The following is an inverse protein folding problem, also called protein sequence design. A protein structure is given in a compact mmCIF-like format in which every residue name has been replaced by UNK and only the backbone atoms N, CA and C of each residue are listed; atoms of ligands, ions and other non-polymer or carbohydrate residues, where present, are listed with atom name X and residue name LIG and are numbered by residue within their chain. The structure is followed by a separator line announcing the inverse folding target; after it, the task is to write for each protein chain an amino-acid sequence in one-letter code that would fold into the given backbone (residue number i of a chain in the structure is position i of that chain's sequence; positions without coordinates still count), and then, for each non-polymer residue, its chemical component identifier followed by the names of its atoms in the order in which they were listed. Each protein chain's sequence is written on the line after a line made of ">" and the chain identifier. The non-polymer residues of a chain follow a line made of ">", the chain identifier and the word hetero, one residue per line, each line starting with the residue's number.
data_IF_630217952855
#
_entry.id   IF_630217952855
#
_cell.length_a   1.000
_cell.length_b   1.000
_cell.length_c   1.000
_cell.angle_alpha   90.00
_cell.angle_beta   90.00
_cell.angle_gamma   90.00
#
_symmetry.space_group_name_H-M   'P 1'
#
loop_
_entity.id
_entity.type
_entity.pdbx_description
1 polymer ?
#
# COMPACT_ATOMS: atom_id res chain seq x y z
N UNK A 1 4.79 -2.09 -34.93
CA UNK A 1 4.22 -2.03 -33.90
C UNK A 1 4.99 -1.21 -32.92
N UNK A 2 4.52 -0.95 -31.66
CA UNK A 2 6.07 -0.83 -30.47
C UNK A 2 6.01 -1.57 -29.56
N UNK A 3 6.94 -1.58 -29.70
CA UNK A 3 7.74 -2.27 -28.28
C UNK A 3 8.36 -1.90 -27.84
N UNK A 4 8.30 -2.17 -26.08
CA UNK A 4 8.84 -1.73 -24.94
C UNK A 4 9.69 -2.82 -24.40
N UNK A 5 10.79 -2.24 -23.56
CA UNK A 5 11.56 -3.03 -23.00
C UNK A 5 10.89 -3.84 -21.86
N UNK A 6 10.50 -3.07 -21.36
CA UNK A 6 9.40 -3.91 -19.87
C UNK A 6 7.99 -3.23 -19.94
N UNK A 7 7.25 -4.26 -20.17
CA UNK A 7 5.60 -4.13 -19.88
C UNK A 7 5.21 -4.77 -18.55
N UNK A 8 4.20 -3.84 -18.09
CA UNK A 8 4.24 -4.36 -16.40
C UNK A 8 2.35 -4.33 -16.88
N UNK A 9 1.74 -5.53 -15.90
CA UNK A 9 0.67 -5.87 -16.42
C UNK A 9 -0.07 -5.40 -14.84
N UNK A 10 -0.89 -4.42 -14.27
CA UNK A 10 -1.57 -4.38 -13.50
C UNK A 10 -0.92 -2.85 -12.64
N UNK A 11 -1.75 -1.86 -12.04
CA UNK A 11 -1.28 -0.32 -11.75
C UNK A 11 -2.11 -0.45 -10.30
N UNK A 12 -1.95 -1.69 -9.43
CA UNK A 12 -1.31 -1.60 -8.25
C UNK A 12 -0.36 -0.97 -7.17
N UNK A 13 0.09 -1.44 -6.14
CA UNK A 13 1.37 -0.70 -5.87
C UNK A 13 3.08 -0.86 -6.15
N UNK A 14 2.60 -2.28 -6.33
CA UNK A 14 3.58 -3.29 -6.68
C UNK A 14 3.71 -2.80 -8.40
N UNK A 15 3.08 -2.65 -9.08
CA UNK A 15 2.96 -2.19 -10.85
C UNK A 15 3.59 -1.11 -11.05
N UNK A 16 2.85 0.05 -10.01
CA UNK A 16 3.08 1.52 -10.37
C UNK A 16 4.84 1.38 -9.52
N UNK A 17 5.61 0.80 -8.97
CA UNK A 17 6.73 0.66 -8.42
C UNK A 17 7.65 -0.31 -9.60
N UNK A 18 7.04 -1.61 -10.08
CA UNK A 18 7.68 -1.90 -11.22
C UNK A 18 8.19 -1.09 -12.10
N UNK A 19 6.72 -0.41 -12.69
CA UNK A 19 7.22 0.78 -14.33
C UNK A 19 8.21 1.70 -13.31
N UNK A 20 8.39 2.39 -12.10
CA UNK A 20 9.37 3.42 -11.63
C UNK A 20 10.35 3.14 -12.01
N UNK A 21 10.90 2.07 -11.45
CA UNK A 21 12.04 1.60 -11.31
C UNK A 21 12.95 1.23 -12.66
N UNK A 22 11.55 0.75 -13.29
CA UNK A 22 12.13 0.40 -15.08
C UNK A 22 12.41 1.81 -15.54
N UNK A 23 11.30 2.06 -15.62
CA UNK A 23 12.00 3.87 -16.29
C UNK A 23 13.32 4.52 -15.65
N UNK A 24 13.09 4.45 -14.40
CA UNK A 24 14.64 5.02 -13.81
C UNK A 24 15.65 4.42 -14.27
N UNK A 25 15.60 3.22 -14.88
CA UNK A 25 16.93 1.90 -15.53
C UNK A 25 16.95 2.89 -16.60
N UNK A 26 15.95 3.59 -16.87
CA UNK A 26 15.98 4.35 -18.81
C UNK A 26 15.53 3.65 -19.91
N UNK A 27 14.55 2.39 -19.41
CA UNK A 27 14.07 1.51 -20.03
C UNK A 27 12.86 2.35 -20.68
N UNK A 28 12.05 1.47 -22.36
CA UNK A 28 11.22 1.65 -22.11
C UNK A 28 9.92 1.33 -21.92
N UNK A 29 8.98 2.06 -21.03
CA UNK A 29 8.33 1.12 -19.98
C UNK A 29 6.72 1.27 -20.25
N UNK A 30 5.82 0.41 -20.68
CA UNK A 30 4.14 0.24 -20.90
C UNK A 30 3.86 -0.27 -20.32
N UNK A 31 2.96 0.16 -19.19
CA UNK A 31 1.66 -0.03 -18.20
C UNK A 31 0.73 -0.33 -18.57
N UNK A 32 -0.02 -1.85 -18.67
CA UNK A 32 -1.13 -2.04 -19.11
C UNK A 32 -2.06 -2.04 -17.33
N UNK A 33 -2.96 -1.29 -17.21
CA UNK A 33 -4.30 -1.56 -16.60
C UNK A 33 -5.75 -1.27 -17.02
N UNK A 34 -6.57 -2.55 -15.80
CA UNK A 34 -8.20 -2.28 -16.36
C UNK A 34 -8.78 -1.31 -15.15
N UNK A 35 -7.76 -1.58 -14.22
CA UNK A 35 -8.35 -0.68 -12.91
C UNK A 35 -7.63 0.11 -11.96
N UNK A 36 -7.76 0.81 -10.37
CA UNK A 36 -7.02 1.90 -10.30
C UNK A 36 -6.05 1.30 -9.57
N UNK A 37 -6.29 -0.22 -8.88
CA UNK A 37 -5.39 -0.82 -7.84
C UNK A 37 -6.08 -0.41 -6.79
N UNK A 38 -5.44 -0.96 -5.21
CA UNK A 38 -5.73 -1.00 -4.14
C UNK A 38 -5.02 0.27 -2.71
N UNK A 39 -4.55 0.59 -3.70
CA UNK A 39 -3.75 1.99 -3.06
C UNK A 39 -5.03 2.75 -2.25
N UNK A 40 -6.16 3.20 -2.63
CA UNK A 40 -6.96 3.51 -2.25
C UNK A 40 -7.95 3.43 -1.33
N UNK A 41 -7.60 1.45 -0.93
CA UNK A 41 -8.75 0.36 0.04
C UNK A 41 -7.42 0.38 1.20
N UNK A 42 -6.32 0.73 1.27
CA UNK A 42 -5.44 0.64 2.26
C UNK A 42 -4.63 1.92 2.92
N UNK A 43 -4.09 1.76 4.08
CA UNK A 43 -3.55 3.28 4.59
C UNK A 43 -2.58 3.65 3.90
N UNK A 44 -1.85 3.29 2.97
CA UNK A 44 -0.91 3.77 2.07
C UNK A 44 0.31 3.41 2.67
N UNK A 45 0.31 3.41 4.25
CA UNK A 45 1.69 3.26 4.95
C UNK A 45 1.86 1.91 4.21
N UNK A 46 3.64 1.71 4.36
CA UNK A 46 4.63 0.84 3.79
C UNK A 46 4.82 -0.11 5.48
N UNK A 47 4.22 -1.47 5.24
CA UNK A 47 4.47 -2.39 6.27
C UNK A 47 5.17 -3.40 5.59
N UNK A 48 6.35 -3.72 6.40
CA UNK A 48 7.19 -4.63 5.95
C UNK A 48 7.25 -5.87 6.63
N UNK A 49 7.72 -6.34 7.99
CA UNK A 49 6.77 -7.05 8.45
C UNK A 49 6.45 -6.73 9.74
N UNK A 50 5.11 -6.79 10.34
CA UNK A 50 4.86 -6.39 11.46
C UNK A 50 4.17 -6.90 13.07
N UNK A 51 4.38 -8.80 12.20
CA UNK A 51 3.55 -9.32 13.02
C UNK A 51 4.83 -10.97 12.53
N UNK A 52 5.13 -12.12 13.02
CA UNK A 52 5.79 -13.01 13.13
C UNK A 52 4.63 -13.94 12.75
N UNK A 53 4.69 -15.51 12.52
CA UNK A 53 3.88 -16.68 12.40
C UNK A 53 2.74 -16.91 13.73
N UNK A 54 3.26 -16.64 14.70
CA UNK A 54 2.86 -16.86 16.36
C UNK A 54 1.75 -15.19 16.62
N UNK A 55 1.89 -14.54 15.55
CA UNK A 55 1.02 -12.95 16.08
C UNK A 55 1.99 -12.38 16.93
N UNK A 56 3.17 -12.77 17.28
CA UNK A 56 3.87 -11.16 18.09
C UNK A 56 4.23 -10.22 17.38
N UNK A 57 4.28 -9.62 17.96
CA UNK A 57 4.95 -7.66 17.25
C UNK A 57 6.57 -8.21 16.97
N UNK A 58 6.86 -7.26 15.63
CA UNK A 58 8.09 -7.61 15.03
C UNK A 58 8.42 -6.02 15.45
N UNK A 59 9.31 -6.18 16.48
CA UNK A 59 9.99 -4.44 16.67
C UNK A 59 11.43 -4.44 15.76
N UNK A 60 12.04 -5.33 15.30
CA UNK A 60 13.13 -5.07 13.65
C UNK A 60 12.64 -6.14 12.81
N UNK A 61 12.29 -5.42 11.87
CA UNK A 61 11.95 -6.25 10.42
C UNK A 61 13.01 -7.00 9.55
N UNK A 62 14.13 -6.05 9.95
CA UNK A 62 15.20 -6.56 9.17
C UNK A 62 15.88 -7.70 9.83
N UNK A 63 15.82 -8.08 11.10
CA UNK A 63 16.40 -9.56 11.39
C UNK A 63 15.30 -10.48 11.95
N UNK A 64 13.90 -10.21 11.32
CA UNK A 64 12.78 -11.02 11.37
C UNK A 64 12.97 -11.89 9.99
N UNK A 65 13.22 -10.79 8.99
CA UNK A 65 12.87 -11.14 8.03
C UNK A 65 13.77 -12.51 7.73
N UNK A 66 15.27 -12.32 8.00
CA UNK A 66 16.33 -13.79 8.36
C UNK A 66 15.63 -15.00 8.67
N UNK A 67 14.50 -14.92 9.55
CA UNK A 67 14.09 -16.32 9.82
C UNK A 67 13.08 -16.79 9.13
N UNK A 68 12.36 -15.57 8.05
CA UNK A 68 11.17 -16.72 7.51
C UNK A 68 11.34 -17.51 6.45
N UNK A 69 10.38 -18.77 6.10
CA UNK A 69 10.94 -19.51 5.53
C UNK A 69 11.27 -19.44 4.08
N UNK A 70 12.20 -20.85 3.23
CA UNK A 70 12.27 -20.16 2.33
C UNK A 70 11.27 -20.22 1.02
N UNK A 71 10.17 -20.11 1.18
CA UNK A 71 9.17 -19.82 0.34
C UNK A 71 8.47 -18.82 0.68
N UNK A 72 8.69 -18.09 1.27
CA UNK A 72 8.26 -16.88 1.90
C UNK A 72 8.68 -15.58 0.93
N UNK A 73 8.70 -15.41 -0.26
CA UNK A 73 8.58 -13.94 -0.58
C UNK A 73 10.56 -13.23 -0.53
N UNK A 74 10.34 -12.45 0.59
CA UNK A 74 11.09 -11.78 1.51
C UNK A 74 12.86 -12.97 1.40
N UNK A 75 12.45 -14.22 1.61
CA UNK A 75 13.77 -15.13 1.60
C UNK A 75 13.89 -15.18 0.19
N UNK A 76 13.38 -15.19 -0.86
CA UNK A 76 13.72 -15.03 -2.17
C UNK A 76 14.37 -14.07 -3.05
N UNK A 77 13.38 -12.74 -2.29
CA UNK A 77 14.24 -11.17 -2.71
C UNK A 77 15.26 -11.32 -2.41
N UNK A 78 15.67 -11.23 -1.04
CA UNK A 78 16.69 -11.67 -0.21
C UNK A 78 17.09 -9.75 0.45
N UNK A 79 17.55 -10.05 1.69
CA UNK A 79 17.54 -8.50 2.47
C UNK A 79 18.06 -7.72 1.80
N UNK A 80 19.42 -7.38 1.06
CA UNK A 80 19.88 -6.57 0.88
C UNK A 80 19.03 -6.08 -0.71
N UNK A 81 18.29 -6.65 -1.38
CA UNK A 81 17.23 -6.10 -2.35
C UNK A 81 16.21 -4.87 -1.12
N UNK A 82 15.58 -6.08 -0.38
CA UNK A 82 14.58 -5.15 0.71
C UNK A 82 15.00 -3.85 1.10
N UNK A 83 16.28 -4.06 1.66
CA UNK A 83 16.62 -2.64 1.61
C UNK A 83 17.17 -1.16 0.82
N UNK A 84 17.97 -1.83 -0.43
CA UNK A 84 17.40 -0.87 -1.57
C UNK A 84 16.29 -0.63 -2.30
N UNK A 85 15.51 -1.42 -1.96
CA UNK A 85 14.05 -0.76 -2.30
C UNK A 85 13.23 -0.28 -1.20
N UNK A 86 13.70 0.02 -0.18
CA UNK A 86 13.30 0.78 0.89
C UNK A 86 13.98 1.74 0.82
N UNK A 87 15.31 2.17 0.63
CA UNK A 87 15.80 3.67 0.46
C UNK A 87 16.08 4.13 -0.96
N UNK A 88 15.17 3.36 -1.80
CA UNK A 88 15.06 3.98 -3.40
C UNK A 88 13.63 4.62 -3.15
N UNK A 89 12.64 4.20 -2.49
CA UNK A 89 11.17 4.52 -2.04
C UNK A 89 11.27 5.66 -1.11
N UNK A 90 12.21 5.74 0.06
CA UNK A 90 12.60 7.19 1.03
C UNK A 90 12.65 8.33 -0.27
N UNK A 91 13.83 7.99 -0.74
CA UNK A 91 14.71 8.75 -1.67
C UNK A 91 13.72 9.53 -2.73
N UNK A 92 13.18 8.26 -3.48
CA UNK A 92 11.80 9.05 -4.48
C UNK A 92 10.31 9.94 -3.64
N UNK A 93 10.09 9.55 -2.78
CA UNK A 93 9.00 9.97 -2.13
C UNK A 93 9.25 11.30 -1.04
N UNK A 94 10.89 11.77 -0.90
CA UNK A 94 11.18 13.04 -0.72
C UNK A 94 11.41 13.88 -1.76
N UNK A 95 11.92 13.52 -2.86
CA UNK A 95 12.13 14.05 -4.18
C UNK A 95 11.06 14.71 -4.80
N UNK A 96 9.56 13.37 -4.33
CA UNK A 96 8.42 14.16 -5.09
C UNK A 96 7.72 15.13 -3.93
N UNK A 97 8.31 15.37 -2.88
CA UNK A 97 7.27 16.67 -2.25
C UNK A 97 6.67 15.55 -1.50
N UNK A 98 6.47 14.37 -1.26
CA UNK A 98 6.05 13.50 0.04
C UNK A 98 6.76 12.74 0.72
N UNK A 99 7.44 12.99 1.81
CA UNK A 99 8.52 12.29 1.86
C UNK A 99 8.18 11.34 2.85
N UNK A 100 8.23 10.30 2.99
CA UNK A 100 8.30 8.89 4.08
C UNK A 100 8.95 9.18 5.00
N UNK A 101 9.29 8.19 6.32
CA UNK A 101 9.77 8.10 7.12
C UNK A 101 10.47 6.92 7.35
N UNK A 102 11.39 6.38 8.04
CA UNK A 102 11.38 5.00 8.99
C UNK A 102 12.20 4.63 8.44
N UNK A 103 11.89 3.02 9.04
CA UNK A 103 13.38 1.84 9.11
C UNK A 103 13.22 0.88 9.01
N UNK A 104 14.12 0.04 8.65
CA UNK A 104 13.94 -1.68 8.64
C UNK A 104 14.21 -2.24 10.29
N UNK A 105 14.92 -1.57 10.91
CA UNK A 105 15.69 -1.31 12.04
C UNK A 105 14.58 -1.69 12.93
N UNK A 106 13.80 -0.62 13.10
CA UNK A 106 12.35 -0.37 14.20
C UNK A 106 11.42 0.18 13.68
N UNK A 107 10.13 -0.06 14.08
CA UNK A 107 8.69 0.15 13.38
C UNK A 107 8.60 1.63 13.77
N UNK A 108 7.74 2.22 13.29
CA UNK A 108 7.00 3.55 13.42
C UNK A 108 5.46 3.03 14.31
N UNK A 109 4.90 3.99 14.78
CA UNK A 109 3.67 3.55 15.51
C UNK A 109 3.03 4.67 15.04
N UNK A 110 1.10 3.78 14.09
CA UNK A 110 0.65 4.77 13.81
C UNK A 110 -1.00 4.70 14.10
N UNK A 111 -1.11 5.98 14.29
CA UNK A 111 -2.95 5.92 15.00
C UNK A 111 -3.69 5.35 14.25
N UNK A 112 -4.55 5.04 14.62
CA UNK A 112 -5.58 4.28 13.75
C UNK A 112 -7.13 5.14 14.06
N UNK A 113 -7.82 5.12 13.08
CA UNK A 113 -9.60 5.96 13.27
C UNK A 113 -9.94 5.07 14.73
N UNK A 114 -9.58 3.91 15.56
CA UNK A 114 -10.41 3.67 16.63
C UNK A 114 -9.52 3.78 17.59
N UNK A 115 -8.46 4.14 17.77
CA UNK A 115 -7.58 4.76 18.41
C UNK A 115 -6.53 3.66 19.00
N UNK A 116 -6.13 2.33 18.53
CA UNK A 116 -4.91 1.89 18.16
C UNK A 116 -3.58 2.78 17.92
N UNK A 117 -2.29 1.76 18.06
CA UNK A 117 -1.48 2.20 17.43
C UNK A 117 -0.54 0.63 16.84
N UNK A 118 -0.83 1.40 15.43
CA UNK A 118 -0.77 0.05 14.64
C UNK A 118 1.00 0.06 13.95
N UNK A 119 1.81 -1.22 14.59
CA UNK A 119 3.23 -0.62 13.88
C UNK A 119 3.06 -0.62 12.09
N UNK A 120 4.54 0.25 11.35
CA UNK A 120 4.65 -0.08 10.60
C UNK A 120 5.58 0.57 10.02
N UNK A 121 6.45 -0.34 9.25
CA UNK A 121 8.02 0.33 8.61
C UNK A 121 8.26 1.67 8.32
N UNK A 122 7.27 2.15 7.07
CA UNK A 122 7.61 3.35 6.50
C UNK A 122 5.95 4.20 6.56
N UNK A 123 6.26 5.32 7.16
CA UNK A 123 5.06 6.38 7.03
C UNK A 123 5.04 7.67 6.37
N UNK A 124 4.28 8.29 6.07
CA UNK A 124 4.41 10.25 5.99
C UNK A 124 4.56 10.88 7.19
N UNK A 125 5.27 11.74 7.46
CA UNK A 125 5.55 12.53 8.93
C UNK A 125 3.92 12.87 9.32
N UNK A 126 3.24 13.07 8.75
CA UNK A 126 1.65 13.47 9.18
C UNK A 126 0.73 12.33 9.86
N UNK A 127 1.64 10.75 9.83
CA UNK A 127 0.72 9.64 10.25
C UNK A 127 1.50 8.93 11.35
N UNK A 128 2.78 9.72 11.66
CA UNK A 128 3.73 8.93 12.60
C UNK A 128 3.43 9.28 13.93
N UNK A 129 2.83 8.47 14.83
CA UNK A 129 2.20 8.96 16.02
C UNK A 129 3.50 7.89 17.22
N UNK A 130 4.62 7.41 16.88
CA UNK A 130 6.10 7.10 17.41
C UNK A 130 5.82 8.06 18.53
N UNK A 131 5.79 9.45 18.90
CA UNK A 131 6.23 10.02 19.56
C UNK A 131 5.56 10.39 20.23
N UNK A 132 4.12 9.44 20.46
CA UNK A 132 2.91 9.95 21.38
C UNK A 132 3.38 8.83 22.64
N UNK A 133 3.28 9.57 23.57
CA UNK A 133 3.10 9.06 24.70
C UNK A 133 2.07 9.09 25.71
N UNK A 134 1.12 9.80 25.89
CA UNK A 134 0.06 10.12 26.78
C UNK A 134 0.59 11.40 27.00
N UNK A 135 1.48 12.10 27.79
CA UNK A 135 2.32 13.30 28.37
C UNK A 135 1.78 14.47 27.44
N UNK A 136 1.74 14.77 26.10
CA UNK A 136 1.72 15.68 25.21
C UNK A 136 -0.16 16.27 25.06
N UNK A 137 -0.30 17.16 25.38
CA UNK A 137 -1.86 17.87 25.20
C UNK A 137 -2.65 17.07 23.91
N UNK A 138 -3.06 16.21 23.91
CA UNK A 138 -4.14 15.04 22.72
C UNK A 138 -4.81 16.16 22.77
N UNK A 139 -5.62 16.89 21.61
CA UNK A 139 -6.26 16.74 21.06
C UNK A 139 -7.05 16.44 20.01
N UNK A 140 -8.74 15.57 19.85
CA UNK A 140 -8.78 14.65 18.84
C UNK A 140 -9.81 15.42 18.02
N UNK A 141 -9.73 15.78 16.94
CA UNK A 141 -10.50 16.44 15.84
C UNK A 141 -11.64 15.64 15.07
N UNK A 142 -12.55 15.69 15.69
CA UNK A 142 -13.66 15.16 14.55
C UNK A 142 -14.45 16.25 13.17
N UNK A 143 -14.86 16.21 12.22
CA UNK A 143 -15.45 16.92 11.42
C UNK A 143 -16.94 16.66 11.29
N UNK A 144 -17.64 18.08 11.41
CA UNK A 144 -19.20 17.37 11.98
C UNK A 144 -19.65 17.10 10.34
N UNK A 145 -20.58 15.97 10.34
CA UNK A 145 -21.02 15.18 9.39
C UNK A 145 -20.03 13.74 8.60
N UNK A 146 -18.93 14.04 9.13
CA UNK A 146 -18.00 13.32 8.26
C UNK A 146 -18.15 11.78 8.59
N UNK A 147 -18.49 10.74 7.95
CA UNK A 147 -18.60 9.45 8.20
C UNK A 147 -17.42 8.64 8.49
N UNK A 148 -18.00 7.72 9.26
CA UNK A 148 -17.02 6.75 9.54
C UNK A 148 -15.48 6.90 10.50
N UNK A 149 -15.72 8.21 11.03
CA UNK A 149 -14.99 8.45 12.56
C UNK A 149 -15.37 9.27 13.32
N UNK A 150 -15.38 8.36 14.20
CA UNK A 150 -15.86 8.47 15.61
C UNK A 150 -15.03 8.95 17.24
N UNK A 151 -14.90 10.53 17.31
CA UNK A 151 -13.81 11.01 18.26
C UNK A 151 -14.01 10.36 19.28
N UNK A 152 -14.77 9.67 20.20
CA UNK A 152 -15.25 9.24 21.48
C UNK A 152 -14.76 8.00 21.61
N UNK A 153 -14.70 7.08 20.88
CA UNK A 153 -14.20 5.60 20.47
C UNK A 153 -12.36 5.55 19.98
N UNK A 154 -12.33 6.58 19.43
CA UNK A 154 -10.83 6.60 19.42
C UNK A 154 -9.94 7.18 20.54
N UNK A 155 -10.95 7.81 21.32
CA UNK A 155 -10.46 8.78 23.01
C UNK A 155 -10.39 7.70 23.67
N UNK A 156 -11.67 6.72 23.83
CA UNK A 156 -11.08 5.60 25.02
C UNK A 156 -10.04 5.03 25.12
N UNK A 157 -10.16 4.16 23.45
CA UNK A 157 -9.11 3.86 23.12
C UNK A 157 -7.74 4.22 23.07
N UNK A 158 -7.51 5.13 22.58
CA UNK A 158 -6.02 6.11 22.43
C UNK A 158 -5.84 5.95 23.94
N UNK A 159 -6.82 6.10 24.73
CA UNK A 159 -6.04 6.80 26.46
C UNK A 159 -5.90 5.09 27.20
N UNK A 160 -6.29 4.38 26.39
CA UNK A 160 -5.36 2.72 27.11
C UNK A 160 -4.53 2.14 26.40
N UNK A 161 -4.28 2.87 24.70
CA UNK A 161 -2.60 2.84 24.15
C UNK A 161 -2.13 3.08 24.72
N UNK A 162 -2.07 4.57 25.48
CA UNK A 162 -1.10 5.36 25.63
C UNK A 162 -0.87 5.52 27.09
N UNK A 163 -1.71 4.29 27.95
CA UNK A 163 -1.37 4.40 29.56
C UNK A 163 -2.11 5.91 29.71
N UNK A 164 -2.75 6.99 29.13
CA UNK A 164 -2.85 8.24 29.99
C UNK A 164 -3.62 8.08 30.93
N UNK A 165 -3.31 8.87 31.84
CA UNK A 165 -3.89 9.38 33.00
C UNK A 165 -5.04 9.93 32.74
N UNK A 166 -5.09 11.23 31.40
CA UNK A 166 -6.43 12.14 31.71
C UNK A 166 -6.72 12.11 30.19
N UNK A 167 -8.15 12.36 30.38
CA UNK A 167 -9.06 12.20 29.44
C UNK A 167 -8.62 13.05 28.03
N UNK A 168 -8.32 12.82 26.64
CA UNK A 168 -8.65 13.53 25.79
C UNK A 168 -9.46 14.24 25.14
N UNK A 169 -9.47 15.75 24.82
CA UNK A 169 -10.80 16.48 24.66
C UNK A 169 -11.21 16.02 23.43
N UNK A 170 -12.73 16.09 23.07
CA UNK A 170 -12.93 15.89 21.74
C UNK A 170 -13.72 16.90 21.45
N UNK A 171 -13.52 17.45 20.02
CA UNK A 171 -13.62 18.86 19.72
C UNK A 171 -14.29 18.67 17.75
N UNK A 172 -15.33 19.48 17.65
CA UNK A 172 -15.65 19.16 16.54
C UNK A 172 -15.26 19.83 15.61
N UNK A 173 -14.85 20.44 14.20
CA UNK A 173 -14.74 21.36 13.17
C UNK A 173 -15.64 21.41 12.27
N UNK A 174 -16.22 22.07 11.82
CA UNK A 174 -17.69 23.13 10.78
C UNK A 174 -16.99 22.73 9.58
N UNK A 175 -17.96 22.88 8.71
CA UNK A 175 -17.31 22.73 7.07
C UNK A 175 -18.58 23.12 6.23
N UNK A 176 -18.24 23.86 4.97
CA UNK A 176 -19.58 24.44 4.34
C UNK A 176 -19.97 23.08 3.52
N UNK A 177 -19.77 21.76 4.06
CA UNK A 177 -19.85 20.57 2.72
C UNK A 177 -21.14 20.21 3.49
N UNK A 178 -21.79 20.41 4.49
CA UNK A 178 -22.83 20.37 4.95
C UNK A 178 -24.67 20.26 3.85
N UNK A 179 -25.03 19.44 2.78
CA UNK A 179 -25.62 19.95 1.91
C UNK A 179 -26.56 18.74 1.67
N UNK A 180 -26.71 17.96 2.84
CA UNK A 180 -27.95 17.15 2.93
C UNK A 180 -27.00 15.77 2.41
N UNK A 181 -25.93 15.24 1.97
CA UNK A 181 -25.27 13.96 2.27
C UNK A 181 -24.32 13.86 2.69
N UNK A 182 -24.23 11.88 2.91
CA UNK A 182 -22.70 12.02 3.74
C UNK A 182 -21.49 12.83 3.08
N UNK A 183 -20.33 13.16 3.84
CA UNK A 183 -19.38 13.79 3.96
C UNK A 183 -18.16 12.70 3.75
N UNK A 184 -17.48 12.39 3.04
CA UNK A 184 -16.65 11.84 2.51
C UNK A 184 -15.03 11.91 3.11
N UNK A 185 -13.87 11.74 4.02
CA UNK A 185 -12.60 11.55 3.88
C UNK A 185 -11.64 12.49 3.09
N UNK A 186 -11.99 11.73 1.61
CA UNK A 186 -11.76 12.79 0.50
C UNK A 186 -12.60 14.38 0.39
N UNK A 187 -13.98 14.31 0.23
CA UNK A 187 -14.06 15.60 0.54
C UNK A 187 -13.76 16.23 1.35
N UNK A 188 -13.51 16.15 2.91
CA UNK A 188 -12.94 16.89 3.48
C UNK A 188 -11.19 17.55 3.18
N UNK A 189 -10.52 16.41 2.56
CA UNK A 189 -9.49 16.78 2.29
C UNK A 189 -9.24 17.61 1.03
N UNK A 190 -10.51 17.56 -0.09
CA UNK A 190 -10.62 18.51 -1.00
C UNK A 190 -10.84 20.14 -0.57
N UNK A 191 -11.55 19.95 0.26
CA UNK A 191 -11.92 21.40 0.70
C UNK A 191 -10.44 22.11 1.37
N UNK A 192 -9.48 21.15 2.72
CA UNK A 192 -8.78 21.87 2.86
C UNK A 192 -7.61 22.25 1.65
N UNK A 193 -7.35 21.44 0.88
CA UNK A 193 -6.93 22.03 -0.40
C UNK A 193 -7.30 23.45 -0.82
N UNK A 194 -7.89 23.62 -0.74
CA UNK A 194 -8.21 24.85 -0.63
C UNK A 194 -7.67 26.13 0.35
N UNK A 195 -7.33 27.24 0.18
CA UNK A 195 -6.87 28.04 1.09
C UNK A 195 -7.68 28.58 2.05
N UNK A 196 -9.08 28.96 1.83
CA UNK A 196 -10.34 29.49 3.09
C UNK A 196 -10.46 27.59 3.75
N UNK A 197 -10.23 26.96 3.60
CA UNK A 197 -10.72 25.30 4.00
C UNK A 197 -9.40 25.55 4.85
N UNK A 198 -8.11 25.70 4.88
CA UNK A 198 -7.18 25.90 5.81
C UNK A 198 -7.05 26.69 6.82
N UNK A 199 -7.34 27.94 6.58
CA UNK A 199 -7.42 29.27 7.25
C UNK A 199 -8.66 28.97 7.96
N UNK A 200 -10.18 28.61 7.58
CA UNK A 200 -11.15 28.08 8.44
C UNK A 200 -10.81 26.99 9.57
N UNK A 201 -10.37 25.64 8.64
CA UNK A 201 -9.72 24.80 9.92
C UNK A 201 -8.95 25.20 10.98
N UNK A 202 -7.67 25.69 10.81
CA UNK A 202 -6.78 26.80 11.61
C UNK A 202 -7.56 27.40 12.57
N UNK A 203 -8.35 28.02 12.33
CA UNK A 203 -9.37 29.47 13.26
C UNK A 203 -9.72 28.64 14.20
N UNK A 204 -10.44 27.44 13.37
CA UNK A 204 -11.17 27.03 14.40
C UNK A 204 -10.67 25.69 15.72
N UNK A 205 -9.75 25.27 15.48
CA UNK A 205 -8.19 24.33 15.88
C UNK A 205 -7.29 25.93 17.03
N UNK A 206 -7.32 27.03 16.61
CA UNK A 206 -6.57 27.38 17.63
C UNK A 206 -6.70 27.63 18.79
N UNK A 207 -8.39 28.25 19.86
CA UNK A 207 -8.49 28.16 20.99
C UNK A 207 -8.25 26.80 21.74
N UNK A 208 -7.78 25.68 21.02
CA UNK A 208 -7.23 24.37 21.70
C UNK A 208 -5.79 24.39 21.90
N UNK A 209 -4.95 24.86 21.53
CA UNK A 209 -3.49 25.04 21.33
C UNK A 209 -3.32 25.87 22.75
N UNK A 210 -2.80 24.83 23.65
CA UNK A 210 -2.90 25.24 25.28
C UNK A 210 -0.86 25.21 25.46
N UNK A 211 -0.21 24.78 24.72
CA UNK A 211 1.25 24.80 24.68
C UNK A 211 1.85 23.94 23.60
N UNK A 212 3.27 24.13 23.80
CA UNK A 212 4.10 23.97 22.05
C UNK A 212 3.93 22.74 21.98
N UNK A 213 3.76 21.38 22.95
CA UNK A 213 3.47 20.52 23.76
C UNK A 213 1.86 19.83 22.84
N UNK A 214 1.13 20.61 22.25
CA UNK A 214 -0.13 20.45 22.08
C UNK A 214 0.06 19.99 20.44
N UNK A 215 -0.92 18.65 20.33
CA UNK A 215 -1.03 17.50 19.16
C UNK A 215 -2.48 17.27 19.06
N UNK A 216 -2.52 17.97 17.59
CA UNK A 216 -4.01 17.48 17.08
C UNK A 216 -4.29 16.22 16.20
N UNK A 217 -5.03 15.15 16.77
CA UNK A 217 -5.09 14.31 16.30
C UNK A 217 -6.25 14.16 15.31
N UNK A 218 -6.14 13.98 13.82
CA UNK A 218 -7.48 14.60 13.10
C UNK A 218 -7.92 13.11 12.64
N UNK A 219 -8.98 13.31 11.28
CA UNK A 219 -9.11 11.71 10.61
C UNK A 219 -7.72 12.12 9.36
N UNK A 220 -7.76 11.50 8.42
CA UNK A 220 -6.87 11.58 7.29
C UNK A 220 -7.73 12.25 6.50
N UNK A 221 -7.01 13.57 6.36
CA UNK A 221 -8.16 14.41 5.72
C UNK A 221 -7.33 16.40 5.24
N UNK A 222 -5.70 15.84 5.68
CA UNK A 222 -5.10 17.07 5.67
C UNK A 222 -4.27 17.22 4.22
N UNK A 223 -5.29 17.71 3.17
CA UNK A 223 -5.68 17.74 1.76
C UNK A 223 -5.31 16.56 0.74
N UNK A 224 -5.44 16.74 -0.24
CA UNK A 224 -5.13 15.44 -1.64
C UNK A 224 -3.99 15.50 -2.08
N UNK A 225 -2.69 16.43 -1.67
CA UNK A 225 -1.55 17.07 -2.04
C UNK A 225 -0.56 17.03 -1.38
N UNK A 226 0.63 16.14 -1.53
CA UNK A 226 1.81 16.35 -0.85
C UNK A 226 1.72 16.49 0.77
N UNK A 227 3.03 17.00 1.49
CA UNK A 227 2.46 17.89 3.01
C UNK A 227 2.04 19.04 2.87
N UNK A 228 1.97 19.96 2.09
CA UNK A 228 1.44 21.58 2.20
C UNK A 228 0.33 21.92 2.74
N UNK A 229 -0.61 20.48 3.20
CA UNK A 229 -1.73 21.07 3.97
C UNK A 229 -1.56 20.92 5.40
N UNK A 230 -0.88 20.02 5.98
CA UNK A 230 -0.21 19.65 7.37
C UNK A 230 0.81 20.52 7.56
N UNK A 231 1.81 21.28 6.45
CA UNK A 231 2.85 21.94 6.77
C UNK A 231 2.19 23.47 7.26
N UNK A 232 1.01 23.77 6.61
CA UNK A 232 0.24 25.17 6.58
C UNK A 232 0.08 24.96 7.64
N UNK A 233 -1.19 24.15 7.63
CA UNK A 233 -1.85 24.11 9.54
C UNK A 233 -1.10 24.03 11.25
N UNK A 234 0.10 23.16 10.53
CA UNK A 234 1.21 23.60 11.79
C UNK A 234 1.81 24.66 12.06
N UNK A 235 2.46 25.48 10.95
CA UNK A 235 2.50 27.06 11.10
C UNK A 235 1.66 27.76 11.33
N UNK A 236 0.11 27.81 11.25
CA UNK A 236 -0.56 28.50 11.80
C UNK A 236 -0.99 28.19 13.39
N UNK A 237 -0.85 27.23 13.55
CA UNK A 237 -1.34 27.02 15.56
C UNK A 237 0.11 27.01 16.25
N UNK A 238 1.23 26.66 15.31
CA UNK A 238 2.38 26.66 16.38
C UNK A 238 1.89 25.15 16.82
N UNK A 239 1.51 24.04 16.59
CA UNK A 239 0.96 23.20 17.29
C UNK A 239 1.40 21.96 15.87
N UNK A 240 1.84 20.50 17.00
CA UNK A 240 1.74 19.43 15.78
C UNK A 240 0.25 19.31 15.27
N UNK A 241 0.34 17.56 13.85
CA UNK A 241 -1.26 18.03 13.51
C UNK A 241 -0.78 16.54 12.54
N UNK A 242 -0.99 15.24 13.57
CA UNK A 242 -1.22 14.26 12.99
C UNK A 242 -2.40 13.65 12.46
N UNK A 243 -2.30 13.09 11.40
CA UNK A 243 -3.74 12.15 10.92
C UNK A 243 -3.84 10.61 11.52
N UNK A 244 -5.12 10.16 11.78
CA UNK A 244 -5.14 8.61 11.77
C UNK A 244 -5.42 8.22 10.89
N UNK A 245 -4.74 6.54 10.34
CA UNK A 245 -5.65 6.07 9.28
C UNK A 245 -6.81 5.75 9.74
N UNK A 246 -7.25 6.13 7.97
CA UNK A 246 -8.90 6.19 8.07
C UNK A 246 -9.55 4.25 7.49
N UNK A 247 -11.05 4.34 7.56
CA UNK A 247 -11.82 3.53 6.54
C UNK A 247 -11.50 3.89 5.26
N UNK A 248 -11.58 2.85 4.17
CA UNK A 248 -11.55 3.34 2.67
C UNK A 248 -12.67 4.36 2.39
N UNK A 249 -12.53 5.07 1.57
CA UNK A 249 -11.21 5.21 1.27
C UNK A 249 -10.23 5.96 1.52
N UNK A 250 -8.75 5.78 1.39
CA UNK A 250 -8.04 6.42 2.21
C UNK A 250 -7.17 7.49 1.25
N UNK A 251 -6.74 8.70 1.87
CA UNK A 251 -6.74 9.74 1.58
C UNK A 251 -5.05 9.76 1.23
N UNK A 252 -4.15 9.26 2.53
CA UNK A 252 -3.10 8.34 1.83
C UNK A 252 -2.63 8.26 0.48
N UNK A 253 -3.36 6.74 0.83
CA UNK A 253 -3.30 6.08 -0.59
C UNK A 253 -3.37 6.45 -1.96
N UNK A 254 -4.60 7.47 -1.66
CA UNK A 254 -4.34 8.41 -2.98
C UNK A 254 -3.34 9.38 -3.13
N UNK A 255 -2.87 10.10 -2.39
CA UNK A 255 -2.08 10.74 -2.25
C UNK A 255 -0.71 9.76 -2.62
N UNK A 256 -0.69 8.66 -2.61
CA UNK A 256 0.69 7.88 -2.81
C UNK A 256 0.55 7.80 -4.55
N UNK A 257 -0.76 7.29 -4.64
CA UNK A 257 -0.66 6.82 -6.53
C UNK A 257 -1.32 7.69 -7.09
N UNK A 258 -1.36 9.22 -6.83
CA UNK A 258 -0.94 10.51 -7.78
C UNK A 258 0.03 10.52 -7.45
N UNK A 259 1.00 10.48 -6.90
CA UNK A 259 2.38 10.94 -6.31
C UNK A 259 3.09 9.88 -7.47
N UNK A 260 3.14 8.60 -7.80
CA UNK A 260 3.78 7.62 -8.54
C UNK A 260 2.98 7.62 -9.74
N UNK A 261 1.83 7.85 -10.23
CA UNK A 261 1.24 8.27 -11.38
C UNK A 261 1.87 9.54 -12.19
N UNK A 262 2.03 10.29 -11.56
CA UNK A 262 2.69 11.79 -12.02
C UNK A 262 4.41 11.46 -12.19
N UNK A 263 4.95 10.88 -11.13
CA UNK A 263 6.10 10.31 -11.82
C UNK A 263 6.19 9.46 -13.11
N UNK A 264 5.35 8.75 -13.10
CA UNK A 264 5.57 7.59 -14.34
C UNK A 264 4.99 8.42 -15.92
N UNK A 265 4.57 9.22 -15.67
CA UNK A 265 4.43 10.84 -16.50
C UNK A 265 5.40 11.54 -17.07
N UNK A 266 6.04 11.87 -15.80
CA UNK A 266 7.20 12.76 -16.10
C UNK A 266 8.37 12.18 -16.63
N UNK A 267 8.21 10.71 -16.11
CA UNK A 267 9.24 9.56 -17.05
C UNK A 267 9.11 9.28 -18.39
N UNK A 268 7.52 9.97 -18.96
CA UNK A 268 7.41 9.43 -20.22
C UNK A 268 7.01 8.02 -20.38
N UNK A 269 6.57 6.90 -19.46
CA UNK A 269 6.17 6.24 -19.06
C UNK A 269 4.59 5.74 -19.94
N UNK A 270 4.49 5.30 -21.09
CA UNK A 270 2.76 4.74 -21.46
C UNK A 270 2.02 3.84 -20.45
N UNK A 271 1.45 4.61 -20.01
CA UNK A 271 0.00 4.08 -19.23
C UNK A 271 -1.10 4.25 -20.20
N UNK A 272 -1.55 2.93 -20.46
CA UNK A 272 -2.73 2.22 -20.99
C UNK A 272 -3.99 1.35 -20.39
N UNK A 273 -4.76 2.88 -20.09
CA UNK A 273 -5.70 2.55 -19.22
C UNK A 273 -6.84 1.96 -19.81
N UNK A 274 -7.77 1.27 -18.70
CA UNK A 274 -9.18 0.51 -19.21
C UNK A 274 -8.50 -0.71 -20.74
N UNK A 275 -7.79 -0.97 -19.99
CA UNK A 275 -7.21 -2.07 -20.89
C UNK A 275 -7.03 -3.33 -20.17
N UNK A 276 -8.07 -4.60 -20.35
CA UNK A 276 -7.62 -5.73 -19.57
C UNK A 276 -6.87 -6.51 -20.57
N UNK A 277 -5.62 -7.54 -19.93
CA UNK A 277 -5.16 -8.38 -20.69
C UNK A 277 -5.66 -9.73 -20.31
N UNK A 278 -5.57 -10.22 -21.56
CA UNK A 278 -6.27 -11.53 -21.57
C UNK A 278 -5.81 -12.77 -21.30
N UNK A 279 -4.64 -12.85 -22.28
CA UNK A 279 -3.37 -14.12 -22.47
C UNK A 279 -2.15 -13.57 -22.76
N UNK A 280 -1.05 -14.56 -22.83
CA UNK A 280 0.26 -14.40 -23.33
C UNK A 280 0.27 -14.87 -24.76
N UNK A 281 1.10 -14.01 -25.65
CA UNK A 281 1.63 -15.07 -26.42
C UNK A 281 3.04 -15.43 -26.43
N UNK A 282 3.79 -16.59 -26.45
CA UNK A 282 4.92 -17.30 -26.16
C UNK A 282 5.56 -17.98 -27.58
N UNK A 283 6.74 -18.63 -27.43
CA UNK A 283 7.37 -19.33 -28.20
C UNK A 283 8.57 -19.77 -27.51
N UNK A 284 8.10 -21.26 -26.93
CA UNK A 284 8.67 -22.02 -25.57
C UNK A 284 8.49 -21.22 -24.65
N UNK A 285 9.80 -21.46 -24.08
CA UNK A 285 9.78 -20.52 -22.66
C UNK A 285 9.85 -19.19 -22.65
N UNK A 286 9.65 -18.64 -23.84
CA UNK A 286 9.78 -17.14 -24.01
C UNK A 286 8.44 -16.55 -24.46
N UNK A 287 7.86 -15.19 -23.17
CA UNK A 287 6.86 -14.30 -23.85
C UNK A 287 7.21 -13.66 -25.05
N UNK A 288 6.78 -13.33 -25.94
CA UNK A 288 6.85 -12.40 -27.50
C UNK A 288 6.13 -11.27 -27.05
N UNK A 289 4.29 -11.52 -26.26
CA UNK A 289 3.76 -10.06 -26.24
C UNK A 289 2.30 -10.66 -24.95
N UNK A 290 1.61 -9.94 -24.72
CA UNK A 290 0.23 -9.73 -24.40
C UNK A 290 -0.93 -9.77 -25.42
N UNK A 291 -2.03 -10.38 -25.37
CA UNK A 291 -3.18 -9.49 -25.79
C UNK A 291 -4.09 -9.20 -25.09
N UNK A 292 -4.51 -7.79 -25.15
CA UNK A 292 -5.34 -6.91 -24.16
C UNK A 292 -7.26 -6.82 -25.08
N UNK A 293 -7.70 -6.60 -24.08
CA UNK A 293 -9.19 -5.72 -24.84
C UNK A 293 -8.94 -4.50 -25.04
N UNK A 294 -9.30 -4.20 -25.84
CA UNK A 294 -9.35 -2.98 -26.44
C UNK A 294 -10.84 -2.63 -27.36
N UNK A 295 -11.06 -1.09 -27.15
CA UNK A 295 -12.92 -0.85 -27.11
C UNK A 295 -13.32 -1.41 -28.04
N UNK A 296 -12.62 -1.86 -29.28
CA UNK A 296 -13.10 -2.40 -30.26
C UNK A 296 -12.56 -3.82 -31.16
N UNK A 297 -12.05 -4.38 -30.64
CA UNK A 297 -10.95 -5.40 -30.94
C UNK A 297 -10.00 -5.82 -30.11
N UNK A 298 -8.86 -7.04 -30.04
CA UNK A 298 -8.02 -7.09 -29.58
C UNK A 298 -6.97 -6.76 -29.76
N UNK A 299 -5.76 -6.07 -29.06
CA UNK A 299 -4.49 -5.52 -29.47
C UNK A 299 -3.53 -6.09 -28.76
N UNK A 300 -2.28 -6.56 -29.35
CA UNK A 300 -1.32 -7.46 -28.88
C UNK A 300 -0.06 -6.24 -28.58
N UNK A 301 0.63 -6.43 -27.17
CA UNK A 301 1.67 -5.80 -26.61
C UNK A 301 2.91 -6.34 -26.71
N UNK A 302 4.05 -5.84 -27.03
CA UNK A 302 5.14 -6.43 -27.79
C UNK A 302 6.47 -6.37 -26.49
N UNK A 303 6.95 -6.80 -25.51
CA UNK A 303 7.84 -6.14 -24.83
C UNK A 303 9.28 -7.40 -24.71
N UNK A 304 10.44 -6.88 -24.32
CA UNK A 304 11.23 -8.20 -23.81
C UNK A 304 10.95 -8.19 -22.82
N UNK A 305 10.72 -7.89 -21.67
CA UNK A 305 10.54 -8.19 -20.71
C UNK A 305 8.51 -8.17 -19.94
N UNK A 306 8.44 -9.08 -18.86
CA UNK A 306 7.00 -9.09 -18.70
C UNK A 306 6.74 -8.52 -16.98
N UNK A 307 6.28 -7.85 -16.41
CA UNK A 307 5.97 -8.27 -14.97
C UNK A 307 4.27 -7.84 -14.12
N UNK A 308 4.05 -9.40 -14.05
CA UNK A 308 2.79 -9.45 -13.80
C UNK A 308 2.72 -8.82 -12.15
N UNK A 309 1.75 -7.75 -11.83
CA UNK A 309 1.16 -7.16 -10.98
C UNK A 309 -0.08 -6.89 -10.64
N UNK A 310 -0.75 -7.80 -11.51
CA UNK A 310 -2.45 -7.95 -11.43
C UNK A 310 -3.12 -8.39 -10.15
N UNK A 311 -2.22 -8.39 -9.05
CA UNK A 311 -2.99 -9.03 -7.72
C UNK A 311 -3.15 -9.91 -7.40
N UNK A 312 -3.35 -10.35 -5.97
CA UNK A 312 -3.31 -12.58 -6.06
C UNK A 312 -5.09 -12.63 -5.67
N UNK A 313 -5.63 -12.94 -5.28
CA UNK A 313 -6.94 -13.95 -4.57
C UNK A 313 -7.87 -12.93 -4.57
N UNK A 314 -7.65 -11.53 -4.00
CA UNK A 314 -8.79 -10.42 -2.94
C UNK A 314 -8.80 -9.37 -4.46
N UNK A 315 -7.59 -9.48 -5.51
CA UNK A 315 -7.42 -8.43 -6.53
C UNK A 315 -8.23 -8.95 -7.80
N UNK A 316 -8.28 -10.06 -7.93
CA UNK A 316 -8.75 -10.90 -9.36
C UNK A 316 -7.74 -11.44 -10.21
N UNK A 317 -6.63 -11.15 -9.39
CA UNK A 317 -5.10 -11.56 -10.45
C UNK A 317 -4.94 -13.24 -11.03
N UNK A 318 -5.59 -13.91 -9.18
CA UNK A 318 -5.97 -15.50 -9.54
C UNK A 318 -7.29 -15.26 -9.32
N UNK A 319 -7.95 -16.52 -10.05
CA UNK A 319 -9.35 -16.68 -10.09
C UNK A 319 -9.47 -18.01 -9.57
N UNK A 320 -10.28 -18.03 -8.74
CA UNK A 320 -10.91 -18.95 -7.94
C UNK A 320 -12.33 -19.57 -8.44
N UNK A 321 -12.50 -20.87 -9.07
CA UNK A 321 -13.92 -21.62 -9.33
C UNK A 321 -14.63 -22.10 -8.41
N UNK A 322 -15.83 -22.77 -8.35
CA UNK A 322 -16.64 -23.84 -8.01
C UNK A 322 -15.84 -24.99 -8.29
N UNK A 323 -15.34 -25.89 -7.70
CA UNK A 323 -14.46 -27.54 -7.44
C UNK A 323 -13.24 -26.96 -8.97
N UNK A 324 -12.88 -25.67 -9.21
CA UNK A 324 -11.48 -25.84 -9.86
C UNK A 324 -10.37 -25.70 -9.10
N UNK A 325 -9.12 -25.90 -9.70
CA UNK A 325 -7.87 -25.47 -9.00
C UNK A 325 -7.72 -24.24 -8.82
N UNK A 326 -7.19 -22.82 -8.50
CA UNK A 326 -7.35 -21.55 -8.63
C UNK A 326 -5.80 -21.30 -9.91
N UNK A 327 -6.35 -20.46 -10.78
CA UNK A 327 -5.84 -19.90 -11.92
C UNK A 327 -5.37 -18.76 -11.97
N UNK A 328 -4.15 -18.38 -11.96
CA UNK A 328 -3.28 -17.43 -13.03
C UNK A 328 -3.58 -17.61 -15.07
N UNK A 329 -4.78 -16.15 -14.97
CA UNK A 329 -5.34 -16.68 -16.57
C UNK A 329 -4.40 -16.01 -17.78
N UNK A 330 -3.48 -15.30 -17.32
CA UNK A 330 -2.81 -14.26 -18.19
C UNK A 330 -1.52 -15.21 -18.86
N UNK A 331 -0.90 -16.04 -18.45
CA UNK A 331 0.24 -16.47 -18.89
C UNK A 331 0.05 -17.81 -18.41
N UNK A 332 -1.22 -18.62 -18.00
CA UNK A 332 -1.32 -20.04 -17.50
C UNK A 332 -0.36 -20.67 -16.36
N UNK A 333 0.24 -19.85 -15.30
CA UNK A 333 1.40 -20.08 -14.46
C UNK A 333 0.27 -21.01 -13.38
N UNK A 334 1.42 -21.66 -12.97
CA UNK A 334 0.87 -22.82 -11.53
C UNK A 334 0.86 -22.09 -10.66
N UNK A 335 -0.22 -22.18 -10.11
CA UNK A 335 -0.85 -21.65 -8.44
C UNK A 335 -0.48 -22.73 -7.65
N UNK A 336 0.53 -22.23 -6.56
CA UNK A 336 0.31 -22.45 -5.37
C UNK A 336 -0.76 -22.38 -4.27
N UNK A 337 -1.81 -23.45 -3.97
CA UNK A 337 -2.63 -23.88 -2.78
C UNK A 337 -2.21 -24.59 -1.64
N UNK A 338 -2.86 -23.94 -0.22
CA UNK A 338 -2.12 -25.46 0.41
C UNK A 338 -2.93 -26.42 0.74
N UNK A 339 -2.05 -27.90 0.93
CA UNK A 339 -2.61 -29.26 0.22
C UNK A 339 -4.00 -29.11 1.69
N UNK A 340 -5.20 -29.66 0.80
CA UNK A 340 -6.17 -30.26 1.81
C UNK A 340 -6.89 -28.93 2.35
N UNK A 341 -8.67 -28.85 1.42
CA UNK A 341 -9.72 -28.05 1.75
C UNK A 341 -9.31 -27.27 3.38
N UNK A 342 -9.72 -28.64 4.34
CA UNK A 342 -9.65 -28.30 5.39
C UNK A 342 -8.93 -27.52 6.22
N UNK A 343 -7.72 -27.18 5.50
CA UNK A 343 -5.87 -26.05 5.68
C UNK A 343 -6.92 -24.55 4.85
N UNK A 344 -7.66 -24.72 4.42
CA UNK A 344 -7.63 -23.15 3.54
C UNK A 344 -8.25 -22.24 4.40
N UNK A 345 -9.06 -21.92 5.25
CA UNK A 345 -9.57 -21.41 6.24
C UNK A 345 -9.85 -21.69 7.81
N UNK A 346 -9.34 -20.87 8.61
CA UNK A 346 -9.69 -21.30 9.99
C UNK A 346 -11.12 -21.16 10.22
N UNK A 347 -12.15 -21.57 11.50
CA UNK A 347 -12.95 -21.49 11.70
C UNK A 347 -13.69 -19.95 12.38
N UNK A 348 -12.34 -19.43 12.78
CA UNK A 348 -12.47 -17.85 13.12
C UNK A 348 -11.78 -16.86 12.21
N UNK A 349 -12.54 -15.99 12.14
CA UNK A 349 -11.73 -15.20 10.69
C UNK A 349 -10.78 -14.25 11.16
N UNK A 350 -10.75 -13.54 12.62
CA UNK A 350 -9.85 -13.27 13.50
C UNK A 350 -9.14 -14.31 13.70
N UNK A 351 -8.41 -15.16 13.23
CA UNK A 351 -7.80 -16.33 14.48
C UNK A 351 -6.55 -16.06 14.66
N UNK A 352 -6.25 -16.86 15.45
CA UNK A 352 -4.65 -16.68 16.00
C UNK A 352 -3.55 -17.62 15.08
N UNK A 353 -3.69 -18.17 13.99
CA UNK A 353 -3.53 -18.84 12.93
C UNK A 353 -3.45 -17.64 11.95
N UNK A 354 -2.49 -17.87 10.83
CA UNK A 354 -2.66 -17.65 9.58
C UNK A 354 -4.00 -18.38 8.80
N UNK A 355 -4.26 -17.73 7.50
CA UNK A 355 -4.86 -18.10 6.44
C UNK A 355 -4.63 -19.15 5.85
N UNK A 356 -5.18 -20.24 5.44
CA UNK A 356 -4.26 -21.27 4.48
C UNK A 356 -4.73 -20.74 2.97
N UNK A 357 -5.75 -20.03 2.53
CA UNK A 357 -6.01 -19.79 1.43
C UNK A 357 -5.54 -18.28 0.95
N UNK A 358 -5.32 -17.42 2.40
CA UNK A 358 -4.23 -16.36 1.96
C UNK A 358 -2.75 -16.23 1.27
N UNK A 359 -2.07 -17.60 1.56
CA UNK A 359 -1.53 -17.95 0.94
C UNK A 359 -1.10 -17.86 -0.50
N UNK A 360 -2.39 -18.36 -1.09
CA UNK A 360 -2.35 -18.60 -2.66
C UNK A 360 -1.71 -17.74 -3.47
N UNK A 361 -0.55 -18.57 -4.52
CA UNK A 361 -0.06 -17.11 -5.67
C UNK A 361 1.03 -18.39 -6.17
N UNK A 362 1.69 -17.45 -7.17
CA UNK A 362 2.49 -17.92 -8.15
C UNK A 362 3.73 -18.44 -7.32
N UNK A 363 4.36 -19.69 -7.56
CA UNK A 363 5.78 -20.00 -7.12
C UNK A 363 6.56 -19.32 -7.81
N UNK A 364 7.49 -19.08 -7.68
CA UNK A 364 8.88 -18.49 -7.81
C UNK A 364 10.06 -19.01 -8.01
N UNK A 365 10.74 -19.13 -8.57
CA UNK A 365 12.50 -18.76 -8.07
C UNK A 365 12.86 -17.80 -7.38
N UNK A 366 14.52 -17.21 -7.16
CA UNK A 366 15.05 -16.50 -6.71
C UNK A 366 15.03 -15.32 -7.29
N UNK A 367 14.95 -15.02 -8.68
CA UNK A 367 14.52 -14.27 -9.59
C UNK A 367 13.18 -13.84 -10.06
N UNK A 368 12.20 -14.38 -9.32
CA UNK A 368 10.90 -13.91 -9.03
C UNK A 368 10.10 -13.99 -10.77
N UNK A 369 10.95 -15.16 -11.25
CA UNK A 369 10.55 -15.64 -12.25
C UNK A 369 9.51 -17.14 -11.84
N UNK A 370 8.67 -17.23 -12.68
CA UNK A 370 7.57 -18.17 -12.32
C UNK A 370 7.86 -19.80 -12.71
N UNK A 371 8.04 -20.43 -11.67
CA UNK A 371 8.34 -22.45 -11.48
C UNK A 371 6.70 -23.29 -11.31
N UNK A 372 7.30 -24.13 -11.66
CA UNK A 372 6.06 -25.37 -11.58
C UNK A 372 6.57 -26.23 -10.65
N UNK A 373 5.72 -27.09 -10.10
CA UNK A 373 5.69 -27.93 -8.79
C UNK A 373 7.33 -28.72 -8.93
N UNK A 374 7.88 -28.93 -9.98
CA UNK A 374 9.00 -29.42 -10.02
C UNK A 374 10.25 -28.31 -9.82
N UNK A 375 10.20 -27.22 -9.33
CA UNK A 375 11.03 -26.18 -9.91
C UNK A 375 11.48 -25.94 -10.69
N UNK A 376 10.93 -26.14 -12.12
CA UNK A 376 11.52 -26.40 -13.48
C UNK A 376 11.14 -24.60 -14.06
N UNK A 377 11.77 -23.73 -14.65
CA UNK A 377 11.03 -22.61 -15.39
C UNK A 377 10.12 -22.68 -16.24
N UNK A 378 8.99 -21.62 -16.05
CA UNK A 378 7.75 -21.80 -16.85
C UNK A 378 8.25 -21.07 -17.92
N UNK A 379 8.37 -19.34 -17.37
CA UNK A 379 8.97 -18.72 -18.54
C UNK A 379 10.22 -17.73 -18.02
N UNK A 380 11.02 -17.60 -19.05
CA UNK A 380 12.20 -16.87 -18.67
C UNK A 380 12.48 -15.47 -18.60
N UNK A 381 11.28 -15.18 -19.11
CA UNK A 381 10.97 -13.19 -19.15
C UNK A 381 9.98 -12.46 -18.68
N UNK A 382 9.32 -13.71 -17.75
CA UNK A 382 7.95 -13.24 -17.27
C UNK A 382 8.48 -13.07 -15.55
N UNK A 383 8.24 -12.07 -14.77
CA UNK A 383 8.58 -11.60 -13.37
C UNK A 383 7.11 -11.46 -12.59
N UNK A 384 6.71 -11.80 -11.79
CA UNK A 384 5.96 -12.98 -10.41
C UNK A 384 6.19 -11.07 -9.13
N UNK A 385 5.48 -9.74 -9.23
CA UNK A 385 5.66 -9.53 -8.08
C UNK A 385 4.21 -8.99 -7.42
N UNK A 386 4.03 -8.47 -6.22
CA UNK A 386 3.21 -8.18 -4.87
C UNK A 386 2.49 -9.34 -4.80
N UNK A 387 1.18 -9.28 -4.43
CA UNK A 387 0.64 -10.31 -3.57
C UNK A 387 0.12 -11.61 -5.22
N UNK A 388 0.75 -11.56 -6.25
CA UNK A 388 0.59 -12.22 -7.16
C UNK A 388 1.83 -13.72 -6.40
N UNK A 389 2.31 -13.24 -5.79
CA UNK A 389 3.32 -14.05 -4.99
C UNK A 389 2.94 -14.99 -4.14
N UNK A 390 3.19 -16.61 -3.87
CA UNK A 390 2.28 -17.11 -2.91
C UNK A 390 3.37 -17.66 -1.91
N UNK A 391 3.04 -18.14 -0.99
CA UNK A 391 3.89 -18.69 0.27
C UNK A 391 3.62 -17.62 1.37
N UNK A 392 2.89 -16.40 1.98
CA UNK A 392 2.67 -15.64 3.22
C UNK A 392 1.43 -15.35 3.22
N UNK A 393 0.81 -14.78 4.05
CA UNK A 393 -0.17 -14.16 4.14
C UNK A 393 0.25 -12.48 4.74
N UNK A 394 -0.12 -11.80 4.03
CA UNK A 394 0.02 -10.10 4.03
C UNK A 394 -0.89 -9.82 4.99
N UNK A 395 -1.93 -9.92 5.10
CA UNK A 395 -2.87 -9.69 5.80
C UNK A 395 -2.94 -10.16 7.50
N UNK A 396 -2.27 -11.20 7.86
CA UNK A 396 -1.67 -11.15 9.19
C UNK A 396 -0.28 -10.90 9.05
N UNK A 397 0.55 -11.12 8.76
CA UNK A 397 1.75 -10.64 9.30
C UNK A 397 2.02 -9.46 8.86
N UNK A 398 1.11 -8.21 8.47
CA UNK A 398 1.35 -7.22 7.88
C UNK A 398 2.43 -6.47 6.98
N UNK A 399 2.67 -7.25 5.84
CA UNK A 399 4.01 -7.39 5.08
C UNK A 399 3.56 -7.06 3.48
N UNK A 400 2.28 -6.69 3.11
CA UNK A 400 1.70 -6.76 1.76
C UNK A 400 2.52 -5.70 0.98
N UNK A 401 2.30 -4.43 1.49
CA UNK A 401 3.25 -3.27 0.66
C UNK A 401 4.55 -3.39 0.28
N UNK A 402 5.64 -4.10 1.44
CA UNK A 402 6.90 -4.15 1.84
C UNK A 402 7.54 -5.34 0.63
N UNK A 403 6.35 -6.00 0.66
CA UNK A 403 6.91 -7.31 -0.85
C UNK A 403 6.43 -6.64 -1.56
N UNK A 404 5.25 -6.40 -1.95
CA UNK A 404 4.76 -5.38 -3.53
C UNK A 404 5.80 -4.31 -3.41
N UNK A 405 6.68 -3.62 -2.69
CA UNK A 405 7.38 -3.06 -2.82
C UNK A 405 8.84 -3.45 -3.33
N UNK A 406 9.72 -4.57 -2.49
CA UNK A 406 10.60 -4.86 -2.65
C UNK A 406 10.81 -6.18 -3.93
N UNK A 407 9.41 -7.26 -4.05
CA UNK A 407 9.63 -7.45 -5.25
C UNK A 407 9.75 -6.97 -6.82
N UNK A 408 8.81 -5.17 -6.67
CA UNK A 408 8.68 -4.96 -7.97
C UNK A 408 10.13 -4.23 -8.10
N UNK A 409 10.83 -3.76 -7.13
CA UNK A 409 12.07 -3.41 -7.64
C UNK A 409 12.88 -4.36 -7.78
N UNK A 410 12.96 -5.34 -7.45
CA UNK A 410 13.92 -6.70 -7.70
C UNK A 410 13.59 -7.10 -8.96
N UNK A 411 12.59 -7.33 -9.51
CA UNK A 411 12.13 -7.49 -11.12
C UNK A 411 12.06 -6.45 -11.77
N UNK A 412 12.34 -5.23 -11.41
CA UNK A 412 12.62 -4.07 -12.18
C UNK A 412 14.03 -4.21 -13.17
N UNK A 413 14.95 -4.49 -11.91
CA UNK A 413 16.34 -4.39 -11.99
C UNK A 413 17.06 -5.83 -13.13
N UNK A 414 16.22 -6.91 -12.93
CA UNK A 414 16.47 -8.34 -13.52
C UNK A 414 16.46 -7.78 -15.28
#
# INVERSE_FOLDING_TARGET
>A
MKHADTLVIGSGFAGLMAALVSANQRKKVTLLTCGSGSLSLNSGVIDVLGYDEQHNYVECPKEAIKSLPAEHPYSKIGMETVEKAVNFFLDFTRDYGFPYRGSLDHQLLVPTAVGTMKPTCLAPHCLDGTSLHGEEHIVIVGVKGLKDFYGNILQDNLQQSLNGQTKFPVVEVETPLLGGRDITTIDVARWLDTQEGRDSFASQLRPYVQSDNTVFLVPQVLGTKGQECAAYIHEKLGAEVLETTCLPPSVNGLRLQKMLKQALKDMNVEIVENTKVLRAVSDGKKVTGVVAEASIREKTYYADKFILATGGLYSGGITVREFEHPQEMIFDLPVYIESGEENWSNAELFSAKPQGFAKTGVRTDTSLRPVDANNELVYENVYVVGSNLGGYDFCFEHSGNGVALASAYKAALM
#
